data_IF_978099032669
#
_entry.id   IF_978099032669
#
_cell.length_a   1.000
_cell.length_b   1.000
_cell.length_c   1.000
_cell.angle_alpha   90.00
_cell.angle_beta   90.00
_cell.angle_gamma   90.00
#
_symmetry.space_group_name_H-M   'P 1'
#
loop_
_entity.id
_entity.type
_entity.pdbx_description
1 polymer ?
#
# COMPACT_ATOMS: atom_id res chain seq x y z
N UNK A 1 16.18 20.19 -7.58
CA UNK A 1 15.22 20.30 -7.53
C UNK A 1 14.19 20.00 -8.75
N UNK A 2 14.50 20.34 -9.68
CA UNK A 2 14.20 19.84 -11.29
C UNK A 2 14.51 18.68 -11.89
N UNK A 3 15.70 17.87 -11.48
CA UNK A 3 15.68 16.84 -11.93
C UNK A 3 14.62 15.51 -11.47
N UNK A 4 14.31 15.67 -10.28
CA UNK A 4 13.24 14.83 -9.45
C UNK A 4 11.79 14.94 -10.12
N UNK A 5 11.04 16.19 -11.03
CA UNK A 5 10.15 16.65 -11.51
C UNK A 5 10.22 15.73 -12.59
N UNK A 6 11.10 15.65 -13.57
CA UNK A 6 11.64 15.30 -14.54
C UNK A 6 11.20 13.79 -14.64
N UNK A 7 11.48 13.35 -13.52
CA UNK A 7 11.74 11.56 -13.21
C UNK A 7 9.95 11.27 -13.45
N UNK A 8 9.09 12.03 -12.46
CA UNK A 8 7.95 11.59 -12.50
C UNK A 8 6.85 11.96 -13.85
N UNK A 9 7.21 12.84 -14.38
CA UNK A 9 6.66 13.21 -16.04
C UNK A 9 7.31 11.99 -16.51
N UNK A 10 8.08 11.54 -16.99
CA UNK A 10 8.82 10.66 -17.69
C UNK A 10 8.43 8.83 -17.26
N UNK A 11 8.06 8.91 -15.67
CA UNK A 11 7.02 8.06 -15.45
C UNK A 11 5.69 7.81 -15.87
N UNK A 12 5.17 9.20 -15.85
CA UNK A 12 3.71 9.19 -16.35
C UNK A 12 3.44 9.26 -18.22
N UNK A 13 4.66 9.61 -18.45
CA UNK A 13 4.36 9.76 -20.33
C UNK A 13 4.52 7.72 -20.36
N UNK A 14 5.42 7.24 -19.82
CA UNK A 14 6.11 6.13 -19.93
C UNK A 14 4.78 4.88 -19.88
N UNK A 15 3.71 5.30 -18.95
CA UNK A 15 2.69 4.68 -18.36
C UNK A 15 1.60 4.79 -19.85
N UNK A 16 1.43 6.25 -19.95
CA UNK A 16 0.56 6.58 -21.06
C UNK A 16 0.39 5.45 -22.28
N UNK A 17 1.72 5.49 -22.63
CA UNK A 17 2.08 4.84 -23.84
C UNK A 17 1.10 3.58 -23.73
N UNK A 18 1.95 3.01 -22.81
CA UNK A 18 1.16 1.57 -22.68
C UNK A 18 -0.10 0.89 -22.38
N UNK A 19 -0.40 2.02 -22.12
CA UNK A 19 -2.20 1.97 -21.18
C UNK A 19 -3.22 2.22 -22.75
N UNK A 20 -2.40 2.74 -23.53
CA UNK A 20 -3.37 2.92 -25.11
C UNK A 20 -3.16 1.46 -25.77
N UNK A 21 -2.07 0.47 -25.61
CA UNK A 21 -1.43 -0.44 -26.34
C UNK A 21 -1.77 -1.93 -25.78
N UNK A 22 -2.58 -1.49 -24.49
CA UNK A 22 -3.08 -2.75 -23.36
C UNK A 22 -4.05 -2.93 -23.92
N UNK A 23 -4.86 -3.57 -25.36
CA UNK A 23 -5.90 -3.79 -26.23
C UNK A 23 -6.52 -2.84 -26.87
N UNK A 24 -5.32 -2.36 -27.88
CA UNK A 24 -6.00 -1.73 -29.19
C UNK A 24 -5.70 -2.94 -30.45
N UNK A 25 -6.23 -3.90 -30.14
CA UNK A 25 -5.89 -4.46 -31.32
C UNK A 25 -6.09 -4.32 -32.55
N UNK A 26 -5.34 -3.45 -33.13
CA UNK A 26 -5.38 -3.35 -34.56
C UNK A 26 -5.59 -4.49 -35.06
N UNK A 27 -7.00 -4.34 -36.21
CA UNK A 27 -6.66 -5.78 -37.15
C UNK A 27 -5.68 -5.92 -37.82
N UNK A 28 -4.80 -6.50 -37.18
CA UNK A 28 -3.77 -7.42 -38.20
C UNK A 28 -4.57 -8.76 -38.93
N UNK A 29 -4.43 -8.83 -39.98
CA UNK A 29 -4.90 -9.90 -40.83
C UNK A 29 -4.29 -10.77 -40.00
N UNK A 30 -5.27 -11.92 -39.42
CA UNK A 30 -4.94 -13.21 -38.48
C UNK A 30 -6.07 -13.82 -39.38
N UNK A 31 -4.86 -14.83 -40.28
CA UNK A 31 -5.87 -15.99 -40.70
C UNK A 31 -7.47 -16.31 -39.85
N UNK A 32 -8.11 -16.50 -40.55
CA UNK A 32 -9.55 -16.64 -39.95
C UNK A 32 -9.54 -18.03 -39.35
N UNK A 33 -8.98 -18.19 -37.98
CA UNK A 33 -9.06 -19.38 -37.86
C UNK A 33 -10.46 -19.46 -36.48
N UNK A 34 -11.82 -19.74 -37.65
CA UNK A 34 -12.72 -19.93 -36.67
C UNK A 34 -13.04 -20.91 -35.80
N UNK A 35 -12.44 -21.08 -34.70
CA UNK A 35 -12.05 -21.73 -33.60
C UNK A 35 -13.61 -21.65 -33.35
N UNK A 36 -14.29 -21.96 -33.24
CA UNK A 36 -15.78 -22.96 -32.78
C UNK A 36 -15.57 -23.07 -31.60
N UNK A 37 -15.72 -22.08 -30.52
CA UNK A 37 -15.63 -21.56 -29.21
C UNK A 37 -16.42 -22.91 -28.73
N UNK A 38 -15.88 -23.89 -28.11
CA UNK A 38 -16.63 -24.80 -27.26
C UNK A 38 -17.47 -24.18 -26.30
N UNK A 39 -18.82 -24.90 -26.25
CA UNK A 39 -19.29 -24.57 -24.53
C UNK A 39 -18.90 -24.69 -23.68
N UNK A 40 -18.09 -26.16 -23.25
CA UNK A 40 -17.24 -25.88 -22.14
C UNK A 40 -15.90 -25.00 -21.95
N UNK A 41 -15.58 -24.06 -23.28
CA UNK A 41 -14.69 -22.75 -22.92
C UNK A 41 -15.74 -21.83 -22.18
N UNK A 42 -16.80 -21.43 -22.65
CA UNK A 42 -17.96 -20.53 -22.77
C UNK A 42 -18.20 -20.62 -20.87
N UNK A 43 -18.26 -22.07 -20.74
CA UNK A 43 -18.38 -22.77 -19.06
C UNK A 43 -17.28 -21.95 -18.21
N UNK A 44 -16.37 -23.03 -18.72
CA UNK A 44 -15.20 -22.46 -17.95
C UNK A 44 -14.77 -21.13 -17.51
N UNK A 45 -15.22 -20.13 -18.91
CA UNK A 45 -14.99 -18.62 -18.73
C UNK A 45 -15.67 -18.04 -17.60
N UNK A 46 -16.94 -18.34 -17.19
CA UNK A 46 -18.26 -18.01 -16.67
C UNK A 46 -17.53 -18.89 -15.33
N UNK A 47 -17.13 -19.83 -15.04
CA UNK A 47 -16.82 -19.78 -13.66
C UNK A 47 -15.84 -19.45 -13.09
N UNK A 48 -14.52 -19.07 -14.21
CA UNK A 48 -13.46 -18.22 -13.84
C UNK A 48 -13.62 -16.80 -13.61
N UNK A 49 -14.74 -16.35 -14.28
CA UNK A 49 -15.25 -14.51 -14.04
C UNK A 49 -16.15 -14.99 -12.46
N UNK A 50 -16.72 -15.64 -12.44
CA UNK A 50 -17.86 -15.93 -11.09
C UNK A 50 -16.99 -16.04 -9.85
N UNK A 51 -15.67 -16.68 -9.81
CA UNK A 51 -14.50 -16.37 -8.97
C UNK A 51 -13.90 -15.77 -8.82
N UNK A 52 -13.76 -14.92 -9.74
CA UNK A 52 -12.82 -13.87 -10.15
C UNK A 52 -13.49 -12.34 -9.27
N UNK A 53 -14.90 -12.43 -9.75
CA UNK A 53 -16.08 -11.84 -8.62
C UNK A 53 -16.46 -11.64 -6.90
N UNK A 54 -16.68 -13.24 -6.89
CA UNK A 54 -16.40 -13.63 -5.52
C UNK A 54 -15.06 -13.23 -4.70
N UNK A 55 -13.71 -13.57 -5.70
CA UNK A 55 -12.44 -13.35 -4.96
C UNK A 55 -12.20 -11.96 -4.65
N UNK A 56 -12.60 -11.22 -6.04
CA UNK A 56 -12.34 -9.37 -5.71
C UNK A 56 -13.20 -8.92 -4.55
N UNK A 57 -14.27 -9.52 -4.34
CA UNK A 57 -15.04 -9.40 -2.76
C UNK A 57 -14.52 -9.62 -1.81
N UNK A 58 -13.55 -10.52 -1.52
CA UNK A 58 -13.14 -11.26 -0.52
C UNK A 58 -11.51 -10.10 -0.37
N UNK A 59 -10.92 -10.20 -1.65
CA UNK A 59 -9.74 -9.25 -1.64
C UNK A 59 -10.42 -7.58 -0.93
N UNK A 60 -11.48 -6.97 -1.42
CA UNK A 60 -12.08 -5.61 -0.93
C UNK A 60 -11.94 -5.90 0.61
N UNK A 61 -12.53 -6.71 1.34
CA UNK A 61 -12.68 -7.14 2.83
C UNK A 61 -11.35 -6.79 3.21
N UNK A 62 -10.48 -8.39 2.95
CA UNK A 62 -9.07 -7.92 3.49
C UNK A 62 -8.52 -6.36 3.15
N UNK A 63 -8.26 -6.00 1.89
CA UNK A 63 -7.92 -4.37 1.89
C UNK A 63 -8.37 -3.37 2.85
N UNK A 64 -9.62 -3.34 2.88
CA UNK A 64 -10.19 -2.52 4.18
C UNK A 64 -9.76 -2.86 5.32
N UNK A 65 -9.81 -3.95 6.20
CA UNK A 65 -8.86 -4.57 7.23
C UNK A 65 -7.32 -4.21 7.36
N UNK A 66 -6.50 -4.56 6.30
CA UNK A 66 -5.24 -3.99 6.17
C UNK A 66 -4.82 -2.06 5.74
N UNK A 67 -6.09 -1.39 5.70
CA UNK A 67 -5.32 -0.05 5.78
C UNK A 67 -6.30 0.29 7.23
N UNK A 68 -6.86 -0.55 7.90
CA UNK A 68 -7.67 0.03 9.16
C UNK A 68 -6.43 -0.34 10.30
N UNK A 69 -6.26 -1.53 10.22
CA UNK A 69 -5.25 -2.15 11.09
C UNK A 69 -3.64 -1.20 11.04
N UNK A 70 -3.36 -0.64 9.25
CA UNK A 70 -2.58 0.30 9.27
C UNK A 70 -2.90 1.50 10.21
N UNK A 71 -3.62 2.08 10.22
CA UNK A 71 -4.20 3.70 10.66
C UNK A 71 -3.47 3.35 12.08
N UNK A 72 -4.14 2.08 12.70
CA UNK A 72 -3.81 1.93 14.30
C UNK A 72 -2.39 1.57 14.46
N UNK A 73 -1.49 1.07 13.31
CA UNK A 73 -0.32 0.70 13.38
C UNK A 73 0.68 2.51 13.51
N UNK A 74 0.28 3.09 12.16
CA UNK A 74 1.04 4.44 12.30
C UNK A 74 0.35 5.42 13.46
N UNK A 75 -0.79 5.35 14.16
CA UNK A 75 -0.53 6.27 14.90
C UNK A 75 -0.09 5.81 16.23
N UNK A 76 0.37 4.82 16.20
CA UNK A 76 1.29 4.11 17.37
C UNK A 76 2.80 3.89 17.01
N UNK A 77 3.06 4.16 16.35
CA UNK A 77 4.53 4.84 15.72
C UNK A 77 5.04 5.45 16.66
N UNK A 78 6.35 4.88 17.10
CA UNK A 78 7.21 5.46 18.42
C UNK A 78 8.99 5.11 17.83
N UNK A 79 9.96 6.19 18.12
CA UNK A 79 11.48 5.90 18.23
C UNK A 79 11.95 5.01 19.22
N UNK A 80 12.63 3.58 18.58
CA UNK A 80 13.69 3.15 19.76
C UNK A 80 14.12 3.86 20.77
N UNK A 81 14.53 4.94 19.63
CA UNK A 81 15.71 5.71 20.76
C UNK A 81 15.18 6.99 21.78
N UNK A 82 13.85 6.81 21.85
CA UNK A 82 12.99 7.27 22.94
C UNK A 82 12.40 6.47 24.22
N UNK A 83 12.16 4.59 23.53
CA UNK A 83 12.14 3.81 24.61
C UNK A 83 13.33 3.59 25.31
N UNK A 84 14.88 3.62 24.53
CA UNK A 84 16.04 3.34 25.84
C UNK A 84 16.04 4.73 26.47
N UNK A 85 16.04 5.68 25.63
CA UNK A 85 16.15 7.14 26.42
C UNK A 85 15.49 7.10 27.78
N UNK A 86 13.91 6.77 27.83
CA UNK A 86 13.43 6.56 29.06
C UNK A 86 13.86 5.59 30.62
N UNK A 87 14.12 4.56 29.81
CA UNK A 87 15.31 3.94 30.52
C UNK A 87 16.61 4.17 31.07
N UNK A 88 17.14 5.08 30.36
CA UNK A 88 18.62 5.91 30.65
C UNK A 88 17.81 7.18 31.82
N UNK A 89 16.90 7.45 31.74
CA UNK A 89 16.24 8.88 33.00
C UNK A 89 15.78 8.09 33.73
N UNK A 90 15.36 6.82 33.68
CA UNK A 90 15.01 6.12 35.18
C UNK A 90 16.30 5.91 35.92
N UNK A 91 17.45 5.54 35.41
CA UNK A 91 18.74 5.54 35.88
C UNK A 91 19.37 7.10 36.38
N UNK A 92 18.72 8.04 36.22
CA UNK A 92 19.01 9.95 36.43
C UNK A 92 17.95 10.15 37.29
N UNK A 93 17.35 10.13 37.91
CA UNK A 93 16.75 10.44 39.13
C UNK A 93 17.21 11.83 39.57
N UNK A 94 18.26 12.49 39.74
CA UNK A 94 19.06 13.68 39.91
C UNK A 94 18.46 14.54 38.45
N UNK A 95 18.07 14.21 37.34
CA UNK A 95 17.62 14.95 36.27
C UNK A 95 16.72 15.82 36.44
N UNK A 96 15.64 14.85 37.22
CA UNK A 96 14.20 15.68 38.28
C UNK A 96 14.25 16.79 38.81
N UNK A 97 15.16 17.62 39.15
CA UNK A 97 15.69 18.69 40.00
C UNK A 97 14.89 19.77 39.53
N UNK A 98 13.88 19.87 39.88
CA UNK A 98 12.49 21.25 39.27
C UNK A 98 12.57 21.46 37.97
N UNK A 99 12.52 20.40 37.45
CA UNK A 99 12.60 20.07 35.89
C UNK A 99 11.37 19.16 35.48
N UNK A 100 10.07 19.96 35.42
CA UNK A 100 8.73 19.11 34.57
C UNK A 100 9.04 18.39 33.34
N UNK A 101 9.88 18.69 32.85
CA UNK A 101 9.92 17.88 31.51
C UNK A 101 10.85 16.69 31.79
N UNK A 102 11.28 16.52 33.31
CA UNK A 102 11.70 14.88 33.56
C UNK A 102 10.31 13.73 33.96
N UNK A 103 9.41 14.74 34.33
CA UNK A 103 8.48 13.86 34.41
C UNK A 103 7.61 13.59 33.02
N UNK A 104 7.62 14.93 32.03
CA UNK A 104 6.66 14.57 31.03
C UNK A 104 7.62 13.75 29.78
N UNK A 105 9.03 13.61 30.24
CA UNK A 105 10.01 12.80 28.68
C UNK A 105 9.70 11.21 29.26
N UNK A 106 9.54 11.18 31.14
CA UNK A 106 9.59 9.56 31.33
C UNK A 106 8.19 9.21 31.49
N UNK A 107 6.97 9.92 31.54
CA UNK A 107 5.56 9.04 31.90
C UNK A 107 4.74 10.02 30.41
N UNK A 108 5.16 11.04 29.46
CA UNK A 108 4.34 10.56 28.40
C UNK A 108 4.33 9.61 27.63
N UNK A 109 2.98 8.77 26.95
CA UNK A 109 3.46 7.93 26.07
C UNK A 109 4.68 7.92 25.25
N UNK A 110 4.78 6.50 24.77
CA UNK A 110 5.69 6.28 23.58
C UNK A 110 5.27 6.32 22.20
N UNK A 111 5.11 7.54 21.70
CA UNK A 111 4.84 7.73 20.29
C UNK A 111 5.18 9.11 19.58
N UNK A 112 5.36 9.21 18.87
CA UNK A 112 5.59 9.96 17.32
C UNK A 112 6.33 11.25 17.72
N UNK A 113 5.62 11.99 18.60
CA UNK A 113 6.03 12.94 19.66
C UNK A 113 6.67 13.36 21.16
N UNK A 114 6.81 11.91 21.54
CA UNK A 114 7.74 11.65 22.61
C UNK A 114 9.18 12.45 22.45
N UNK A 115 9.61 13.06 24.00
CA UNK A 115 10.39 13.88 23.64
C UNK A 115 11.96 13.47 24.64
N UNK A 116 11.35 12.17 24.75
CA UNK A 116 13.09 11.13 25.41
C UNK A 116 14.19 11.44 25.52
N UNK A 117 14.31 10.77 24.09
CA UNK A 117 16.00 11.25 23.99
C UNK A 117 16.51 12.03 23.76
N UNK A 118 15.46 13.40 23.27
CA UNK A 118 15.74 15.19 23.16
C UNK A 118 15.98 15.39 24.27
N UNK A 119 15.22 15.33 25.34
CA UNK A 119 15.57 15.68 26.70
C UNK A 119 16.39 14.74 27.27
N UNK A 120 16.98 13.74 27.38
CA UNK A 120 18.41 13.49 27.46
C UNK A 120 19.44 13.98 27.12
N UNK A 121 19.16 13.79 25.89
CA UNK A 121 20.65 14.67 25.52
C UNK A 121 20.59 16.53 26.16
N UNK A 122 19.55 17.19 25.74
CA UNK A 122 19.72 18.68 26.74
C UNK A 122 19.89 19.22 28.13
N UNK A 123 19.64 17.85 28.58
CA UNK A 123 19.59 17.81 30.13
C UNK A 123 20.64 18.13 30.64
N UNK A 124 22.16 17.26 29.85
CA UNK A 124 23.55 17.09 30.01
C UNK A 124 23.68 16.87 28.91
N UNK A 125 23.92 17.66 27.86
CA UNK A 125 24.74 17.93 26.76
C UNK A 125 26.22 16.96 26.55
N UNK A 126 26.70 17.75 27.07
CA UNK A 126 28.69 17.07 27.70
C UNK A 126 28.64 15.54 27.94
N UNK A 127 27.73 14.88 28.67
CA UNK A 127 28.01 13.52 28.75
C UNK A 127 26.99 12.95 28.09
N UNK A 128 25.54 13.24 28.06
CA UNK A 128 24.73 12.48 27.05
C UNK A 128 24.87 12.37 25.46
N UNK A 129 25.98 13.07 24.63
CA UNK A 129 25.59 13.14 23.42
C UNK A 129 26.44 12.10 22.56
N UNK A 130 27.29 11.40 23.17
CA UNK A 130 27.80 10.11 22.93
C UNK A 130 26.63 8.92 22.87
N UNK A 131 25.77 8.91 23.95
CA UNK A 131 25.10 8.02 23.80
C UNK A 131 23.67 8.55 23.07
N UNK A 132 23.14 9.29 23.25
CA UNK A 132 22.57 10.00 22.55
C UNK A 132 23.00 10.09 20.54
N UNK A 133 23.80 10.08 20.42
CA UNK A 133 24.22 9.82 19.16
C UNK A 133 24.30 8.23 18.83
N UNK A 134 25.10 7.68 19.57
CA UNK A 134 24.53 5.81 19.52
C UNK A 134 23.16 5.49 19.37
N UNK A 135 22.33 5.98 20.16
CA UNK A 135 20.48 6.34 19.80
C UNK A 135 20.27 6.56 18.86
N UNK A 136 20.70 7.35 18.37
CA UNK A 136 20.12 7.97 17.02
C UNK A 136 20.14 7.73 15.84
N UNK A 137 21.62 6.86 15.87
CA UNK A 137 22.89 6.18 14.52
C UNK A 137 22.02 5.18 13.89
N UNK A 138 21.02 4.53 14.64
CA UNK A 138 20.77 3.37 13.92
C UNK A 138 19.22 3.39 14.52
N UNK A 139 18.64 4.71 14.59
CA UNK A 139 16.87 4.86 14.58
C UNK A 139 16.20 4.38 13.78
N UNK A 140 15.48 3.15 14.31
CA UNK A 140 14.09 2.70 14.00
C UNK A 140 13.10 3.12 14.73
N UNK A 141 11.95 2.96 14.06
CA UNK A 141 10.69 3.39 14.25
C UNK A 141 9.70 1.94 13.93
N UNK A 142 9.03 1.97 15.21
CA UNK A 142 8.19 0.26 15.51
C UNK A 142 7.05 1.17 16.09
N UNK A 143 5.83 0.31 15.50
CA UNK A 143 4.39 0.31 15.75
C UNK A 143 4.08 -0.47 17.21
N UNK A 144 3.56 -0.21 18.59
CA UNK A 144 2.92 -0.20 19.52
C UNK A 144 1.82 -1.22 19.19
N UNK A 145 1.17 -1.29 18.35
CA UNK A 145 0.00 -1.84 17.98
C UNK A 145 -0.18 -2.13 16.82
N UNK A 146 -0.91 -3.42 16.20
CA UNK A 146 -0.99 -3.63 14.68
C UNK A 146 0.21 -4.35 14.16
N UNK A 147 1.02 -3.37 14.16
CA UNK A 147 2.13 -3.33 13.35
C UNK A 147 2.52 -4.75 12.44
N UNK A 148 2.08 -6.26 13.71
CA UNK A 148 2.61 -7.40 13.19
C UNK A 148 1.08 -8.20 12.33
N UNK A 149 -0.32 -7.74 12.67
CA UNK A 149 -1.29 -7.94 12.16
C UNK A 149 -1.64 -7.44 11.36
N UNK A 150 -1.76 -6.00 10.73
CA UNK A 150 -1.30 -5.21 9.31
C UNK A 150 -0.77 -6.08 8.47
N UNK A 151 0.58 -6.25 8.97
CA UNK A 151 1.96 -6.90 7.94
C UNK A 151 1.40 -8.43 7.35
N UNK A 152 0.48 -9.10 8.38
CA UNK A 152 -0.18 -10.32 8.34
C UNK A 152 -1.15 -10.53 7.00
N UNK A 153 -2.30 -9.18 7.40
CA UNK A 153 -3.28 -9.14 6.52
C UNK A 153 -3.00 -8.45 5.45
N UNK A 154 -1.43 -7.35 5.18
CA UNK A 154 -1.78 -6.86 3.87
C UNK A 154 -1.17 -7.75 2.88
N UNK A 155 0.12 -9.33 3.61
CA UNK A 155 0.16 -10.84 2.95
C UNK A 155 -1.12 -10.86 1.98
N UNK A 156 -2.01 -11.57 3.53
CA UNK A 156 -3.47 -12.28 2.77
C UNK A 156 -4.48 -11.25 1.67
N UNK A 157 -3.91 -9.96 1.65
CA UNK A 157 -4.80 -8.78 0.56
C UNK A 157 -4.04 -9.35 -1.00
N UNK A 158 -2.65 -8.79 -0.72
CA UNK A 158 -1.67 -9.34 -1.72
C UNK A 158 -1.82 -10.69 -2.32
N UNK A 159 -1.81 -11.54 -1.36
CA UNK A 159 -1.97 -13.56 -2.30
C UNK A 159 -3.71 -13.52 -2.44
N UNK A 160 -4.59 -12.99 -2.28
CA UNK A 160 -5.81 -13.06 -2.74
C UNK A 160 -5.94 -12.00 -4.37
N UNK A 161 -5.51 -10.78 -3.84
CA UNK A 161 -5.21 -10.10 -5.03
C UNK A 161 -4.89 -10.39 -6.36
N UNK A 162 -3.61 -11.07 -6.15
CA UNK A 162 -3.12 -12.18 -6.87
C UNK A 162 -3.81 -13.22 -7.47
N UNK A 163 -4.53 -14.16 -7.00
CA UNK A 163 -5.23 -14.85 -6.86
C UNK A 163 -6.40 -14.40 -8.15
N UNK A 164 -7.32 -13.07 -7.58
CA UNK A 164 -7.89 -12.63 -8.52
C UNK A 164 -7.66 -11.82 -9.67
N UNK A 165 -6.48 -11.68 -9.59
CA UNK A 165 -5.88 -11.15 -11.20
C UNK A 165 -5.41 -12.61 -11.85
N UNK A 166 -5.57 -13.71 -10.89
CA UNK A 166 -4.56 -14.84 -12.00
C UNK A 166 -6.06 -15.29 -13.02
N UNK A 167 -7.09 -15.26 -12.31
CA UNK A 167 -8.14 -16.01 -12.95
C UNK A 167 -8.80 -15.10 -13.83
N UNK A 168 -9.14 -13.80 -14.01
CA UNK A 168 -9.00 -12.62 -14.97
C UNK A 168 -7.97 -12.75 -16.06
N UNK A 169 -7.02 -13.20 -15.52
CA UNK A 169 -5.72 -13.68 -17.01
C UNK A 169 -5.63 -14.77 -17.50
N UNK A 170 -6.21 -16.02 -16.79
CA UNK A 170 -6.27 -16.92 -17.24
C UNK A 170 -7.60 -17.59 -17.66
N UNK A 171 -8.59 -16.68 -17.95
CA UNK A 171 -9.83 -16.89 -18.45
C UNK A 171 -9.45 -17.07 -20.10
N UNK A 172 -10.84 -18.20 -20.25
CA UNK A 172 -10.71 -17.93 -21.98
C UNK A 172 -11.21 -17.16 -22.61
N UNK A 173 -10.75 -16.25 -23.70
CA UNK A 173 -11.05 -15.59 -24.06
C UNK A 173 -12.76 -15.40 -24.44
N UNK A 174 -13.01 -13.57 -24.25
CA UNK A 174 -14.43 -13.55 -24.58
C UNK A 174 -14.86 -13.60 -26.38
N UNK A 175 -16.25 -14.55 -26.39
CA UNK A 175 -16.60 -14.63 -27.81
C UNK A 175 -17.55 -13.49 -27.81
N UNK A 176 -16.97 -12.81 -28.82
CA UNK A 176 -17.72 -11.71 -29.41
C UNK A 176 -18.49 -12.02 -30.90
N UNK A 177 -19.84 -11.74 -30.36
CA UNK A 177 -20.58 -11.90 -31.96
C UNK A 177 -20.91 -10.60 -32.30
N UNK A 178 -20.37 -10.38 -33.40
CA UNK A 178 -20.10 -9.19 -34.32
C UNK A 178 -19.54 -8.09 -34.24
N UNK A 179 -19.14 -7.98 -35.62
CA UNK A 179 -18.01 -6.99 -35.79
C UNK A 179 -18.56 -5.22 -35.90
N UNK A 180 -20.26 -5.19 -35.28
CA UNK A 180 -20.27 -3.88 -35.15
C UNK A 180 -19.93 -3.55 -33.55
N UNK A 181 -19.45 -4.07 -32.64
CA UNK A 181 -19.34 -3.59 -31.22
C UNK A 181 -18.27 -2.38 -31.37
N UNK A 182 -18.63 -1.12 -31.76
CA UNK A 182 -17.69 -0.09 -30.79
C UNK A 182 -17.65 0.71 -29.72
N UNK A 183 -16.39 1.23 -29.63
CA UNK A 183 -15.84 0.85 -28.03
C UNK A 183 -16.79 1.75 -27.47
N UNK A 184 -17.92 1.14 -26.46
CA UNK A 184 -18.52 1.75 -25.66
C UNK A 184 -17.79 1.96 -24.32
N UNK A 185 -17.26 3.32 -24.60
CA UNK A 185 -16.61 4.14 -23.40
C UNK A 185 -17.73 3.86 -22.06
N UNK A 186 -18.64 3.92 -21.90
CA UNK A 186 -19.73 3.75 -21.12
C UNK A 186 -19.88 2.26 -20.67
N UNK A 187 -19.07 1.72 -21.42
CA UNK A 187 -19.45 -0.15 -20.46
C UNK A 187 -19.04 -0.23 -18.87
N UNK A 188 -19.28 -0.81 -18.47
CA UNK A 188 -19.07 -1.69 -16.99
C UNK A 188 -17.74 -2.44 -17.02
N UNK A 189 -17.69 -2.65 -18.36
CA UNK A 189 -16.09 -3.89 -18.60
C UNK A 189 -14.91 -2.74 -19.05
N UNK A 190 -15.26 -1.68 -19.83
CA UNK A 190 -14.49 -0.68 -20.03
C UNK A 190 -13.97 0.14 -19.09
N UNK A 191 -15.00 0.83 -17.94
CA UNK A 191 -14.83 1.24 -16.89
C UNK A 191 -13.69 0.62 -15.75
N UNK A 192 -13.95 -0.49 -14.89
CA UNK A 192 -13.29 -1.45 -14.77
C UNK A 192 -12.11 -1.41 -15.09
N UNK A 193 -11.47 -1.75 -16.32
CA UNK A 193 -10.63 -1.92 -17.03
C UNK A 193 -9.40 -0.53 -16.86
N UNK A 194 -10.19 0.65 -16.95
CA UNK A 194 -9.51 2.01 -16.85
C UNK A 194 -9.32 2.07 -15.02
N UNK A 195 -9.45 0.98 -14.12
CA UNK A 195 -9.19 1.46 -12.77
C UNK A 195 -8.39 0.19 -12.36
N UNK A 196 -7.61 -0.67 -13.58
CA UNK A 196 -6.83 -1.46 -13.71
C UNK A 196 -5.25 -0.92 -13.40
N UNK A 197 -5.13 0.01 -13.83
CA UNK A 197 -3.53 0.74 -13.68
C UNK A 197 -3.67 0.88 -12.44
N UNK A 198 -4.57 1.28 -11.58
CA UNK A 198 -4.03 2.52 -10.45
C UNK A 198 -4.37 1.15 -8.87
N UNK A 199 -5.45 0.79 -9.34
CA UNK A 199 -5.64 -0.10 -8.10
C UNK A 199 -3.87 -1.42 -8.51
N UNK A 200 -3.42 -1.77 -9.72
CA UNK A 200 -2.46 -2.85 -9.59
C UNK A 200 -0.98 -1.83 -9.41
N UNK A 201 -1.48 -0.79 -9.78
CA UNK A 201 -0.03 0.14 -9.06
C UNK A 201 0.01 0.13 -7.67
N UNK A 202 -1.00 0.46 -6.69
CA UNK A 202 -1.06 0.42 -5.56
C UNK A 202 -0.55 -0.85 -5.00
N UNK A 203 -0.89 -2.15 -5.34
CA UNK A 203 -0.81 -3.25 -4.80
C UNK A 203 1.34 -3.96 -4.90
N UNK A 204 1.59 -3.19 -6.49
CA UNK A 204 2.93 -3.52 -6.49
C UNK A 204 4.13 -2.46 -5.50
N UNK A 205 3.26 -1.45 -5.55
CA UNK A 205 4.12 -0.06 -4.71
C UNK A 205 3.75 -0.39 -2.92
N UNK A 206 3.45 -0.73 -2.44
CA UNK A 206 3.01 -0.81 -1.40
C UNK A 206 3.60 -1.71 -0.30
N UNK A 207 4.28 -2.91 -0.90
CA UNK A 207 5.25 -3.72 -0.27
C UNK A 207 6.53 -2.75 0.30
N UNK A 208 6.99 -2.02 -0.42
CA UNK A 208 8.69 -1.06 -0.61
C UNK A 208 7.69 -0.19 -0.31
N UNK A 209 6.91 0.15 0.44
CA UNK A 209 6.45 1.58 1.32
C UNK A 209 6.56 1.19 2.79
N UNK A 210 6.17 0.37 2.58
CA UNK A 210 6.22 -0.40 4.16
C UNK A 210 7.46 -0.71 4.45
N UNK A 211 8.82 -1.27 3.79
CA UNK A 211 9.32 -1.77 4.12
C UNK A 211 10.53 0.02 4.60
N UNK A 212 10.37 1.07 4.23
CA UNK A 212 10.82 2.56 4.30
C UNK A 212 10.49 2.55 5.90
N UNK A 213 9.30 2.31 6.30
CA UNK A 213 8.90 2.76 7.54
C UNK A 213 9.56 2.54 8.84
N UNK A 214 10.39 1.70 9.03
CA UNK A 214 11.47 1.60 9.79
C UNK A 214 12.05 2.49 9.94
N UNK A 215 13.24 2.50 8.65
CA UNK A 215 13.61 4.32 8.46
C UNK A 215 13.34 5.38 8.78
N UNK A 216 12.12 5.67 7.88
CA UNK A 216 11.90 7.10 7.72
C UNK A 216 10.04 6.99 8.44
N UNK A 217 9.75 6.43 9.19
CA UNK A 217 9.05 6.48 10.22
C UNK A 217 7.59 7.24 9.86
N UNK A 218 7.10 8.14 10.49
CA UNK A 218 5.76 8.57 10.42
C UNK A 218 5.42 9.11 8.74
N UNK A 219 7.11 9.43 7.94
CA UNK A 219 6.66 9.77 7.08
C UNK A 219 6.57 9.26 5.58
N UNK A 220 6.99 7.84 5.89
CA UNK A 220 6.38 6.85 4.88
C UNK A 220 5.80 6.03 5.41
N UNK A 221 5.07 5.56 6.43
CA UNK A 221 3.73 5.57 7.07
C UNK A 221 2.42 6.22 6.36
N UNK A 222 2.82 7.69 6.25
CA UNK A 222 1.89 8.50 5.56
C UNK A 222 1.62 8.10 3.85
N UNK A 223 3.00 8.13 3.50
CA UNK A 223 3.04 7.53 2.03
C UNK A 223 2.14 6.49 1.81
N UNK A 224 2.70 5.19 2.51
CA UNK A 224 2.00 4.13 2.25
C UNK A 224 0.37 3.80 2.71
N UNK A 225 0.12 5.01 3.45
CA UNK A 225 -1.26 4.92 3.83
C UNK A 225 -2.35 5.88 2.66
N UNK A 226 -1.67 6.87 1.98
CA UNK A 226 -1.98 7.46 0.79
C UNK A 226 -2.24 6.75 0.11
N UNK A 227 -1.29 5.84 -0.66
CA UNK A 227 -1.45 4.72 -1.57
C UNK A 227 -2.09 3.77 -1.86
N UNK A 228 -2.09 2.96 0.02
CA UNK A 228 -3.70 2.52 0.30
C UNK A 228 -4.79 2.81 0.04
N UNK A 229 -5.21 3.52 0.81
CA UNK A 229 -6.37 4.55 0.09
C UNK A 229 -6.48 4.82 -1.23
N UNK A 230 -5.91 4.88 -1.93
CA UNK A 230 -5.90 5.12 -3.43
C UNK A 230 -6.14 4.37 -4.22
N UNK A 231 -5.60 3.07 -3.66
CA UNK A 231 -5.62 2.05 -4.50
C UNK A 231 -6.68 0.91 -3.97
N UNK A 232 -7.08 1.13 -2.69
CA UNK A 232 -8.75 0.66 -2.23
C UNK A 232 -9.76 1.44 -3.17
N UNK A 233 -9.66 2.66 -3.15
CA UNK A 233 -10.94 3.06 -3.47
C UNK A 233 -10.93 2.94 -5.11
N UNK A 234 -9.87 2.82 -6.09
CA UNK A 234 -9.46 2.53 -7.26
C UNK A 234 -10.20 1.21 -7.49
N UNK A 235 -10.19 0.35 -6.64
CA UNK A 235 -10.31 -1.29 -6.55
C UNK A 235 -11.85 -1.59 -6.19
N UNK A 236 -12.39 -0.76 -4.95
CA UNK A 236 -13.75 -0.72 -4.89
C UNK A 236 -14.46 0.03 -6.36
N UNK A 237 -14.01 1.48 -6.70
CA UNK A 237 -14.82 1.79 -7.78
C UNK A 237 -14.85 0.08 -8.81
N UNK A 238 -13.66 -0.09 -9.20
CA UNK A 238 -13.22 -1.00 -10.30
C UNK A 238 -14.51 -2.56 -10.24
N UNK A 239 -15.20 -2.69 -8.74
CA UNK A 239 -16.05 -3.74 -8.69
C UNK A 239 -17.36 -3.10 -8.69
N UNK A 240 -17.81 -1.90 -8.41
CA UNK A 240 -19.27 -1.39 -8.34
C UNK A 240 -19.65 -0.80 -9.58
N UNK A 241 -18.40 -0.51 -10.53
CA UNK A 241 -19.16 -0.19 -11.83
C UNK A 241 -19.15 -1.87 -12.53
N UNK A 242 -18.33 -3.30 -12.23
CA UNK A 242 -19.09 -3.98 -12.97
C UNK A 242 -20.49 -4.59 -12.49
N UNK A 243 -21.38 -3.59 -13.16
CA UNK A 243 -22.90 -4.30 -13.13
C UNK A 243 -23.36 -5.12 -14.01
N UNK A 244 -23.75 -6.36 -13.74
CA UNK A 244 -24.59 -7.62 -14.54
C UNK A 244 -25.08 -7.37 -15.75
#
# INVERSE_FOLDING_TARGET
MIRKRFFILLLSSFFVWNTLDAQSVTPAISSKTNSKTTKEEILIRRKMLDFHQLSGFITLGLWLATNLEGEKAKDSLYRKSDEYAKILLLTRPEYSNNDPLYSVSLFQGLDQNSIAATYFLFKDPANNFPLYFALKSNEEWEAKHSGSFHKQLAYSTFGMYLLTAGLAFFAPQRVVDSEDSGVNIYSPIFAHKALIPLHLAAMLILPSLGQRIEKHGPEAARDMQQVGWAGFGAFTLSLFVITF
#
